data_IF_102900651771
#
_entry.id   IF_102900651771
#
_cell.length_a   1.000
_cell.length_b   1.000
_cell.length_c   1.000
_cell.angle_alpha   90.00
_cell.angle_beta   90.00
_cell.angle_gamma   90.00
#
_symmetry.space_group_name_H-M   'P 1'
#
loop_
_entity.id
_entity.type
_entity.pdbx_description
1 polymer ?
#
# COMPACT_ATOMS: atom_id res chain seq x y z
N UNK A 1 -1.48 18.86 5.53
CA UNK A 1 -0.18 19.12 5.93
C UNK A 1 0.20 20.42 6.03
N UNK A 2 0.24 21.42 6.82
CA UNK A 2 1.02 22.61 6.87
C UNK A 2 2.34 22.95 6.78
N UNK A 3 2.45 23.53 5.35
CA UNK A 3 4.16 23.88 5.39
C UNK A 3 4.33 24.89 5.87
N UNK A 4 5.63 24.34 7.42
CA UNK A 4 5.57 25.64 8.05
C UNK A 4 7.45 24.87 8.60
N UNK A 5 8.48 25.75 9.18
CA UNK A 5 9.17 25.33 9.39
C UNK A 5 9.44 23.66 10.66
N UNK A 6 10.68 23.12 10.88
CA UNK A 6 10.37 21.87 11.19
C UNK A 6 9.99 21.98 12.82
N UNK A 7 10.90 23.04 13.00
CA UNK A 7 10.32 23.31 14.89
C UNK A 7 9.19 24.06 15.06
N UNK A 8 8.62 24.59 14.02
CA UNK A 8 7.05 24.99 14.18
C UNK A 8 6.61 23.75 14.09
N UNK A 9 6.37 22.87 13.08
CA UNK A 9 5.84 21.87 13.12
C UNK A 9 5.70 20.86 14.70
N UNK A 10 7.14 20.94 14.95
CA UNK A 10 7.13 20.03 16.56
C UNK A 10 5.81 20.66 17.37
N UNK A 11 5.70 21.92 17.62
CA UNK A 11 4.81 22.25 18.59
C UNK A 11 2.97 22.42 18.20
N UNK A 12 2.77 21.72 17.06
CA UNK A 12 1.20 21.80 16.12
C UNK A 12 0.68 20.49 16.69
N UNK A 13 -0.59 20.34 16.70
CA UNK A 13 -1.38 19.06 17.01
C UNK A 13 -1.14 17.90 15.98
N UNK A 14 -1.18 16.62 16.22
CA UNK A 14 -1.14 16.01 15.32
C UNK A 14 -1.97 15.74 13.94
N UNK A 15 -2.96 16.11 14.38
CA UNK A 15 -4.29 16.15 12.97
C UNK A 15 -4.05 17.40 12.36
N UNK A 16 -2.97 18.33 12.93
CA UNK A 16 -2.69 19.08 11.88
C UNK A 16 -0.95 19.06 10.58
N UNK A 17 -0.67 17.44 11.55
CA UNK A 17 0.67 16.86 10.56
C UNK A 17 0.10 15.94 9.46
N UNK A 18 -0.56 15.34 9.71
CA UNK A 18 -1.26 14.04 9.10
C UNK A 18 -2.79 13.93 8.36
N UNK A 19 -2.78 12.81 7.48
CA UNK A 19 -4.51 12.90 7.38
C UNK A 19 -4.89 11.68 7.80
N UNK A 20 -5.96 11.43 8.09
CA UNK A 20 -6.39 9.81 9.12
C UNK A 20 -6.69 9.12 7.57
N UNK A 21 -5.16 8.19 7.60
CA UNK A 21 -5.34 7.63 6.38
C UNK A 21 -4.31 6.57 5.85
N UNK A 22 -4.22 5.48 5.73
CA UNK A 22 -2.98 4.61 5.46
C UNK A 22 -1.79 5.49 4.78
N UNK A 23 -0.87 5.66 5.12
CA UNK A 23 0.51 6.78 4.80
C UNK A 23 -0.18 8.28 4.86
N UNK A 24 -1.27 8.39 5.54
CA UNK A 24 -1.38 10.07 5.47
C UNK A 24 -0.11 10.97 6.27
N UNK A 25 -0.41 12.07 5.73
CA UNK A 25 1.31 12.82 5.52
C UNK A 25 2.08 12.33 4.31
N UNK A 26 2.10 10.71 4.30
CA UNK A 26 3.83 10.74 3.53
C UNK A 26 3.75 10.41 2.07
N UNK A 27 2.52 9.94 2.14
CA UNK A 27 2.13 9.46 0.94
C UNK A 27 0.89 9.74 -0.27
N UNK A 28 0.38 10.64 -1.23
CA UNK A 28 -0.45 11.19 -1.92
C UNK A 28 -1.69 10.03 -2.41
N UNK A 29 -2.64 10.18 -2.17
CA UNK A 29 -3.94 9.39 -1.76
C UNK A 29 -4.12 8.72 -2.97
N UNK A 30 -3.39 9.21 -4.67
CA UNK A 30 -3.36 8.24 -5.70
C UNK A 30 -2.36 7.03 -5.44
N UNK A 31 -1.01 7.08 -5.26
CA UNK A 31 -0.03 6.25 -5.19
C UNK A 31 -0.60 5.30 -3.88
N UNK A 32 -0.89 5.34 -2.96
CA UNK A 32 -1.63 4.66 -1.90
C UNK A 32 -3.00 3.68 -2.47
N UNK A 33 -3.81 4.11 -3.24
CA UNK A 33 -4.71 3.29 -3.97
C UNK A 33 -4.06 2.51 -5.01
N UNK A 34 -3.38 2.52 -5.42
CA UNK A 34 -2.35 2.21 -6.30
C UNK A 34 -1.43 0.87 -5.72
N UNK A 35 -1.23 1.28 -4.79
CA UNK A 35 0.08 0.44 -4.38
C UNK A 35 -0.85 -0.62 -3.49
N UNK A 36 -1.90 -0.44 -2.91
CA UNK A 36 -2.70 -1.53 -2.69
C UNK A 36 -3.43 -2.15 -3.33
N UNK A 37 -3.82 -1.96 -4.66
CA UNK A 37 -4.26 -2.85 -6.03
C UNK A 37 -3.53 -3.31 -6.25
N UNK A 38 -1.67 -3.06 -6.55
CA UNK A 38 -0.48 -3.59 -6.88
C UNK A 38 -0.12 -4.64 -5.71
N UNK A 39 -0.41 -4.72 -4.78
CA UNK A 39 -0.44 -5.51 -4.04
C UNK A 39 -1.18 -6.55 -3.64
N UNK A 40 -2.76 -6.39 -3.64
CA UNK A 40 -3.54 -7.51 -4.56
C UNK A 40 -3.85 -8.27 -5.22
N UNK A 41 -3.25 -7.47 -6.37
CA UNK A 41 -2.66 -8.74 -7.78
C UNK A 41 -2.00 -9.18 -7.97
N UNK A 42 -0.95 -8.55 -7.21
CA UNK A 42 0.66 -9.54 -7.21
C UNK A 42 0.44 -10.80 -6.53
N UNK A 43 -0.41 -10.82 -5.41
CA UNK A 43 -0.32 -11.68 -4.36
C UNK A 43 -1.47 -12.94 -5.24
N UNK A 44 -2.55 -12.29 -5.94
CA UNK A 44 -3.70 -13.25 -6.67
C UNK A 44 -3.18 -14.12 -7.87
N UNK A 45 -1.99 -13.27 -8.52
CA UNK A 45 -1.10 -13.59 -9.50
C UNK A 45 -0.09 -14.69 -8.87
N UNK A 46 0.48 -14.52 -7.51
CA UNK A 46 0.94 -16.01 -7.03
C UNK A 46 0.39 -17.12 -6.73
N UNK A 47 -0.87 -16.80 -6.83
CA UNK A 47 -1.80 -17.98 -6.36
C UNK A 47 -2.31 -18.37 -7.36
N UNK A 48 -3.18 -17.99 -8.51
CA UNK A 48 -3.26 -18.62 -9.30
C UNK A 48 -1.66 -19.49 -10.56
N UNK A 49 -0.65 -18.73 -10.27
CA UNK A 49 0.63 -19.39 -10.69
C UNK A 49 0.58 -20.32 -10.14
N UNK A 50 0.51 -20.95 -8.59
CA UNK A 50 0.76 -21.79 -7.84
C UNK A 50 -0.47 -22.93 -8.15
N UNK A 51 -1.11 -22.42 -8.22
CA UNK A 51 -2.74 -23.22 -8.63
C UNK A 51 -2.72 -24.02 -10.20
N UNK A 52 -1.70 -23.24 -11.09
CA UNK A 52 -1.76 -24.04 -12.53
C UNK A 52 -0.16 -24.89 -12.34
N UNK A 53 0.48 -24.59 -11.74
CA UNK A 53 1.60 -25.57 -11.46
C UNK A 53 1.31 -26.71 -10.82
N UNK A 54 0.20 -26.83 -9.97
CA UNK A 54 -0.27 -28.07 -9.04
C UNK A 54 -1.04 -28.71 -10.41
N UNK A 55 -1.98 -28.26 -11.23
CA UNK A 55 -2.76 -28.57 -11.64
C UNK A 55 -2.27 -29.44 -13.12
N UNK A 56 -0.51 -28.74 -13.32
CA UNK A 56 0.26 -29.51 -14.22
C UNK A 56 1.28 -30.59 -13.83
N UNK A 57 1.27 -30.44 -12.72
CA UNK A 57 1.86 -31.57 -11.95
C UNK A 57 0.95 -33.12 -11.92
N UNK A 58 -0.34 -32.79 -11.35
CA UNK A 58 -1.43 -33.82 -11.20
C UNK A 58 -1.80 -34.28 -12.37
N UNK A 59 -1.50 -34.06 -13.57
CA UNK A 59 -2.11 -34.21 -15.08
C UNK A 59 -0.77 -34.89 -15.75
N UNK A 60 0.36 -34.99 -15.04
CA UNK A 60 1.94 -35.60 -16.05
C UNK A 60 1.68 -36.93 -15.01
N UNK A 61 1.22 -37.48 -13.89
CA UNK A 61 0.63 -38.78 -13.02
C UNK A 61 -0.21 -39.24 -13.51
#
# INVERSE_FOLDING_TARGET
IRAVRPQVLMRLSKTKKHVSRAYGGSMCAKCVRDRIKRAFLIEEQKIVVKVLKAQAQSQKS
#
